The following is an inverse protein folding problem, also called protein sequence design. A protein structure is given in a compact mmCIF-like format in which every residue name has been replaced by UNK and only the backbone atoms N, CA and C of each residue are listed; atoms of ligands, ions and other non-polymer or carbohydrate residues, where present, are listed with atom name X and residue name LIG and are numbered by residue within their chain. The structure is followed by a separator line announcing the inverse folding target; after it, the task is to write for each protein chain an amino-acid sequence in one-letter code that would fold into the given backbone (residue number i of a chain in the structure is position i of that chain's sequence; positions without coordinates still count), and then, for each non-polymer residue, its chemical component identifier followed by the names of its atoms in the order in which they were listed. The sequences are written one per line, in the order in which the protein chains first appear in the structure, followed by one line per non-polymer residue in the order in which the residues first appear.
data_IF_330221303720
#
_entry.id   IF_330221303720
#
_cell.length_a   1.000
_cell.length_b   1.000
_cell.length_c   1.000
_cell.angle_alpha   90.00
_cell.angle_beta   90.00
_cell.angle_gamma   90.00
#
_symmetry.space_group_name_H-M   'P 1'
#
loop_
_entity.id
_entity.type
_entity.pdbx_description
1 polymer ?
2 non-polymer ?
3 water ?
#
# COMPACT_ATOMS: atom_id res chain seq x y z
N UNK A 8 -12.97 -13.95 10.54
CA UNK A 8 -11.53 -13.76 10.23
C UNK A 8 -10.90 -15.05 9.68
N UNK A 9 -9.58 -15.04 9.59
CA UNK A 9 -8.81 -16.13 9.04
C UNK A 9 -8.90 -17.36 9.92
N UNK A 10 -8.89 -18.57 9.32
CA UNK A 10 -8.84 -19.79 10.11
C UNK A 10 -7.47 -19.89 10.80
N UNK A 11 -7.36 -20.71 11.86
CA UNK A 11 -6.13 -20.78 12.65
C UNK A 11 -4.88 -21.02 11.80
N UNK A 12 -4.98 -21.93 10.83
CA UNK A 12 -3.90 -22.17 9.86
C UNK A 12 -3.32 -20.89 9.28
N UNK A 13 -4.16 -19.85 9.17
CA UNK A 13 -3.79 -18.60 8.50
C UNK A 13 -3.87 -17.38 9.42
N UNK A 14 -3.82 -17.62 10.73
CA UNK A 14 -3.95 -16.54 11.72
C UNK A 14 -2.98 -15.40 11.45
N UNK A 15 -1.78 -15.74 10.99
CA UNK A 15 -0.73 -14.74 10.71
C UNK A 15 -1.18 -13.65 9.73
N UNK A 16 -2.16 -13.96 8.88
CA UNK A 16 -2.69 -12.99 7.91
C UNK A 16 -3.34 -11.79 8.58
N UNK A 17 -3.68 -11.92 9.85
CA UNK A 17 -4.19 -10.78 10.60
C UNK A 17 -3.22 -9.60 10.57
N UNK A 18 -1.92 -9.89 10.45
CA UNK A 18 -0.91 -8.84 10.34
C UNK A 18 -1.12 -7.99 9.08
N UNK A 19 -1.60 -8.61 8.02
CA UNK A 19 -1.89 -7.90 6.78
C UNK A 19 -3.21 -7.13 6.94
N UNK A 20 -4.21 -7.77 7.52
CA UNK A 20 -5.48 -7.08 7.84
C UNK A 20 -5.17 -5.75 8.54
N UNK A 21 -4.36 -5.82 9.59
CA UNK A 21 -4.06 -4.65 10.44
C UNK A 21 -3.46 -3.49 9.64
N UNK A 22 -2.63 -3.81 8.66
CA UNK A 22 -1.99 -2.77 7.86
C UNK A 22 -2.97 -2.09 6.91
N UNK A 23 -4.07 -2.76 6.60
CA UNK A 23 -5.04 -2.19 5.65
C UNK A 23 -6.21 -1.52 6.35
N UNK A 24 -6.07 -1.25 7.66
CA UNK A 24 -7.15 -0.67 8.46
C UNK A 24 -6.93 0.82 8.67
N UNK A 25 -7.97 1.61 8.40
CA UNK A 25 -7.93 3.07 8.61
C UNK A 25 -7.89 3.37 10.10
N UNK A 26 -6.96 4.25 10.48
CA UNK A 26 -6.76 4.57 11.89
C UNK A 26 -7.83 5.51 12.46
N UNK A 27 -8.69 6.01 11.58
CA UNK A 27 -9.79 6.87 12.02
C UNK A 27 -11.09 6.11 12.25
N UNK A 28 -11.48 5.29 11.27
CA UNK A 28 -12.76 4.55 11.38
C UNK A 28 -12.58 3.09 11.78
N UNK A 29 -11.35 2.59 11.72
CA UNK A 29 -11.04 1.20 12.07
C UNK A 29 -11.62 0.14 11.10
N UNK A 30 -11.95 0.58 9.88
CA UNK A 30 -12.41 -0.32 8.83
C UNK A 30 -11.34 -0.38 7.77
N UNK A 31 -11.40 -1.37 6.88
CA UNK A 31 -10.44 -1.43 5.78
C UNK A 31 -10.61 -0.18 4.93
N UNK A 32 -9.50 0.34 4.41
CA UNK A 32 -9.51 1.59 3.63
C UNK A 32 -10.57 1.57 2.55
N UNK A 33 -11.33 2.66 2.46
CA UNK A 33 -12.25 2.93 1.34
C UNK A 33 -11.79 4.25 0.72
N UNK A 34 -11.32 4.19 -0.52
CA UNK A 34 -10.70 5.33 -1.19
C UNK A 34 -9.52 5.86 -0.36
N UNK A 35 -8.46 5.07 -0.26
CA UNK A 35 -7.32 5.46 0.56
C UNK A 35 -6.65 6.75 0.06
N UNK A 36 -6.36 7.65 0.99
CA UNK A 36 -5.55 8.85 0.72
C UNK A 36 -4.25 8.82 1.53
N UNK A 37 -3.16 9.18 0.89
CA UNK A 37 -1.88 9.29 1.59
C UNK A 37 -1.65 10.75 1.92
N UNK A 38 -1.08 10.97 3.11
CA UNK A 38 -0.53 12.29 3.45
C UNK A 38 0.94 12.23 3.06
N UNK A 39 1.34 12.95 1.98
CA UNK A 39 2.68 12.77 1.46
C UNK A 39 3.81 13.16 2.41
N UNK A 40 3.61 14.14 3.28
CA UNK A 40 4.68 14.59 4.16
C UNK A 40 5.06 13.57 5.23
N UNK A 41 4.17 12.63 5.54
CA UNK A 41 4.45 11.67 6.61
C UNK A 41 4.20 10.22 6.23
N UNK A 42 3.51 10.01 5.09
CA UNK A 42 3.19 8.70 4.53
C UNK A 42 2.11 7.91 5.27
N UNK A 43 1.34 8.56 6.16
CA UNK A 43 0.22 7.86 6.76
C UNK A 43 -0.99 7.93 5.82
N UNK A 44 -1.88 6.94 5.94
CA UNK A 44 -3.00 6.75 5.05
C UNK A 44 -4.32 6.62 5.84
N UNK A 45 -5.38 7.15 5.24
CA UNK A 45 -6.75 7.13 5.81
C UNK A 45 -7.76 7.07 4.68
N UNK A 46 -8.97 6.59 4.96
CA UNK A 46 -10.07 6.71 3.99
C UNK A 46 -10.23 8.20 3.70
N UNK A 47 -10.52 8.51 2.45
CA UNK A 47 -10.67 9.90 2.02
C UNK A 47 -11.63 10.69 2.89
N UNK A 48 -12.84 10.16 3.10
CA UNK A 48 -13.83 10.87 3.89
C UNK A 48 -13.37 11.05 5.35
N UNK A 49 -12.78 10.00 5.91
CA UNK A 49 -12.35 10.00 7.31
C UNK A 49 -11.39 11.15 7.58
N UNK A 50 -10.34 11.23 6.76
CA UNK A 50 -9.31 12.25 6.96
C UNK A 50 -9.81 13.66 6.62
N UNK A 51 -10.61 13.80 5.57
CA UNK A 51 -11.18 15.11 5.23
C UNK A 51 -12.08 15.66 6.34
N UNK A 52 -12.87 14.78 6.94
CA UNK A 52 -13.69 15.19 8.06
C UNK A 52 -12.83 15.60 9.27
N UNK A 53 -11.82 14.80 9.56
CA UNK A 53 -10.89 15.10 10.67
C UNK A 53 -10.20 16.45 10.51
N UNK A 54 -9.78 16.75 9.29
CA UNK A 54 -9.01 17.99 9.01
C UNK A 54 -9.85 19.26 9.14
N UNK A 55 -11.17 19.11 9.01
CA UNK A 55 -12.08 20.24 9.12
C UNK A 55 -12.19 20.67 10.58
N UNK A 56 -11.77 19.79 11.50
CA UNK A 56 -11.73 20.01 12.94
C UNK A 56 -10.29 20.30 13.45
N UNK A 57 -9.32 19.54 12.96
CA UNK A 57 -7.91 19.69 13.38
C UNK A 57 -6.99 19.42 12.21
N UNK A 58 -6.20 20.43 11.86
CA UNK A 58 -5.35 20.38 10.68
C UNK A 58 -4.03 19.63 10.95
N UNK A 59 -4.14 18.34 11.29
CA UNK A 59 -2.98 17.54 11.64
C UNK A 59 -3.20 16.10 11.24
N UNK A 60 -2.11 15.35 11.07
CA UNK A 60 -2.19 13.91 10.93
C UNK A 60 -2.60 13.32 12.28
N UNK A 61 -3.66 12.51 12.31
CA UNK A 61 -4.13 11.85 13.54
C UNK A 61 -3.07 10.97 14.24
N UNK A 62 -2.13 10.44 13.47
CA UNK A 62 -1.11 9.51 14.01
C UNK A 62 0.14 10.25 14.48
N UNK A 63 0.68 11.12 13.64
CA UNK A 63 1.97 11.75 13.93
C UNK A 63 1.94 13.26 14.25
N UNK A 64 0.77 13.89 14.06
CA UNK A 64 0.49 15.28 14.47
C UNK A 64 1.16 16.39 13.63
N UNK A 65 1.83 16.01 12.55
CA UNK A 65 2.35 16.99 11.62
C UNK A 65 1.17 17.76 11.03
N UNK A 66 1.39 19.02 10.66
CA UNK A 66 0.33 19.82 10.05
C UNK A 66 -0.03 19.27 8.67
N UNK A 67 -1.33 19.13 8.44
CA UNK A 67 -1.88 18.64 7.18
C UNK A 67 -3.15 19.42 6.83
N UNK A 68 -3.32 19.74 5.55
CA UNK A 68 -4.57 20.32 5.07
C UNK A 68 -5.06 19.50 3.88
N UNK A 69 -6.33 19.69 3.55
CA UNK A 69 -6.94 18.89 2.48
C UNK A 69 -6.20 18.90 1.12
N UNK A 70 -5.65 20.07 0.68
CA UNK A 70 -4.91 20.07 -0.58
C UNK A 70 -3.65 19.17 -0.59
N UNK A 71 -3.16 18.77 0.58
CA UNK A 71 -1.99 17.90 0.67
C UNK A 71 -2.29 16.47 0.22
N UNK A 72 -3.53 16.03 0.41
CA UNK A 72 -3.91 14.62 0.30
C UNK A 72 -3.85 14.12 -1.13
N UNK A 73 -3.37 12.90 -1.31
CA UNK A 73 -3.29 12.34 -2.66
C UNK A 73 -3.85 10.93 -2.62
N UNK A 74 -4.43 10.47 -3.71
CA UNK A 74 -4.95 9.10 -3.73
C UNK A 74 -3.79 8.10 -3.57
N UNK A 75 -4.02 7.04 -2.81
CA UNK A 75 -3.08 5.92 -2.73
C UNK A 75 -3.83 4.73 -3.28
N UNK A 76 -3.92 4.65 -4.61
CA UNK A 76 -4.84 3.72 -5.30
C UNK A 76 -4.51 2.23 -5.10
N UNK A 77 -3.22 1.94 -4.91
CA UNK A 77 -2.78 0.57 -4.62
C UNK A 77 -3.46 -0.03 -3.38
N UNK A 78 -3.72 0.80 -2.37
CA UNK A 78 -4.37 0.28 -1.15
C UNK A 78 -5.79 -0.24 -1.40
N UNK A 79 -6.53 0.45 -2.27
CA UNK A 79 -7.91 0.02 -2.60
C UNK A 79 -7.87 -1.34 -3.31
N UNK A 80 -6.90 -1.53 -4.21
CA UNK A 80 -6.72 -2.80 -4.91
C UNK A 80 -6.34 -3.92 -3.93
N UNK A 81 -5.48 -3.58 -2.97
CA UNK A 81 -5.03 -4.55 -1.96
C UNK A 81 -6.19 -4.97 -1.08
N UNK A 82 -6.98 -3.98 -0.66
CA UNK A 82 -8.20 -4.27 0.14
C UNK A 82 -9.13 -5.21 -0.62
N UNK A 83 -9.39 -4.88 -1.89
CA UNK A 83 -10.30 -5.69 -2.72
C UNK A 83 -9.78 -7.13 -2.85
N UNK A 84 -8.48 -7.26 -3.08
CA UNK A 84 -7.87 -8.57 -3.31
C UNK A 84 -7.85 -9.41 -2.04
N UNK A 85 -7.51 -8.76 -0.93
CA UNK A 85 -7.42 -9.46 0.34
C UNK A 85 -8.82 -9.89 0.79
N UNK A 86 -9.83 -9.06 0.54
CA UNK A 86 -11.23 -9.43 0.83
C UNK A 86 -11.62 -10.70 0.06
N UNK A 87 -11.27 -10.74 -1.22
CA UNK A 87 -11.54 -11.94 -2.04
C UNK A 87 -10.85 -13.17 -1.46
N UNK A 88 -9.57 -13.04 -1.14
CA UNK A 88 -8.78 -14.14 -0.60
C UNK A 88 -9.37 -14.62 0.71
N UNK A 89 -9.62 -13.69 1.63
CA UNK A 89 -10.20 -14.03 2.93
C UNK A 89 -11.52 -14.78 2.76
N UNK A 90 -12.41 -14.26 1.91
CA UNK A 90 -13.73 -14.86 1.70
C UNK A 90 -13.69 -16.24 1.06
N UNK A 91 -12.58 -16.58 0.43
CA UNK A 91 -12.41 -17.90 -0.19
C UNK A 91 -11.47 -18.82 0.57
N UNK A 92 -11.01 -18.38 1.73
CA UNK A 92 -10.10 -19.16 2.56
C UNK A 92 -10.63 -19.42 3.97
N UNK A 93 -11.93 -19.18 4.17
CA UNK A 93 -12.55 -19.36 5.51
C UNK A 93 -12.50 -20.79 6.04
N UNK A 94 -12.43 -21.77 5.14
CA UNK A 94 -12.43 -23.18 5.54
C UNK A 94 -11.08 -23.87 5.26
N UNK A 95 -10.03 -23.06 5.07
CA UNK A 95 -8.68 -23.58 4.82
C UNK A 95 -8.18 -24.38 6.02
N UNK A 96 -7.73 -25.61 5.76
N UNK B 7 9.01 -18.29 -4.47
CA UNK B 7 8.08 -17.32 -3.82
C UNK B 7 6.62 -17.79 -3.91
N UNK B 8 6.40 -19.07 -3.60
CA UNK B 8 5.08 -19.71 -3.68
C UNK B 8 4.53 -20.13 -2.32
N UNK B 9 3.23 -20.37 -2.26
CA UNK B 9 2.52 -20.61 -1.01
C UNK B 9 2.22 -22.09 -0.80
N UNK B 10 1.90 -22.51 0.44
CA UNK B 10 1.56 -23.92 0.62
C UNK B 10 0.30 -24.25 -0.18
N UNK B 11 0.05 -25.56 -0.41
CA UNK B 11 -1.12 -26.01 -1.17
C UNK B 11 -2.42 -25.32 -0.77
N UNK B 12 -3.13 -24.82 -1.79
CA UNK B 12 -4.45 -24.26 -1.60
C UNK B 12 -4.47 -22.79 -1.28
N UNK B 13 -3.35 -22.11 -1.55
CA UNK B 13 -3.26 -20.67 -1.35
C UNK B 13 -2.93 -19.94 -2.64
N UNK B 14 -3.36 -20.51 -3.77
CA UNK B 14 -3.14 -19.91 -5.09
C UNK B 14 -3.70 -18.50 -5.16
N UNK B 15 -4.79 -18.24 -4.43
CA UNK B 15 -5.40 -16.91 -4.39
C UNK B 15 -4.44 -15.81 -3.91
N UNK B 16 -3.41 -16.19 -3.16
CA UNK B 16 -2.44 -15.20 -2.68
C UNK B 16 -1.62 -14.54 -3.81
N UNK B 17 -1.61 -15.13 -5.00
CA UNK B 17 -0.82 -14.56 -6.10
C UNK B 17 -1.20 -13.09 -6.41
N UNK B 18 -2.49 -12.79 -6.35
CA UNK B 18 -2.97 -11.43 -6.64
C UNK B 18 -2.32 -10.39 -5.71
N UNK B 19 -2.26 -10.73 -4.43
CA UNK B 19 -1.68 -9.86 -3.43
C UNK B 19 -0.17 -9.76 -3.62
N UNK B 20 0.48 -10.92 -3.83
CA UNK B 20 1.91 -10.96 -4.11
C UNK B 20 2.32 -10.09 -5.31
N UNK B 21 1.53 -10.16 -6.38
CA UNK B 21 1.75 -9.38 -7.59
C UNK B 21 1.63 -7.88 -7.35
N UNK B 22 0.66 -7.48 -6.54
CA UNK B 22 0.48 -6.04 -6.21
C UNK B 22 1.65 -5.43 -5.47
N UNK B 23 2.43 -6.26 -4.80
CA UNK B 23 3.50 -5.76 -3.97
C UNK B 23 4.84 -5.82 -4.69
N UNK B 24 4.80 -5.98 -6.01
CA UNK B 24 6.00 -6.06 -6.84
C UNK B 24 6.09 -4.86 -7.79
N UNK B 25 7.29 -4.29 -7.83
CA UNK B 25 7.64 -3.17 -8.72
C UNK B 25 7.57 -3.53 -10.20
N UNK B 26 6.93 -2.69 -11.01
CA UNK B 26 6.75 -2.94 -12.44
C UNK B 26 8.02 -2.79 -13.26
N UNK B 27 9.03 -2.15 -12.69
CA UNK B 27 10.33 -1.98 -13.35
C UNK B 27 11.19 -3.25 -13.15
N UNK B 28 11.39 -3.65 -11.89
CA UNK B 28 12.32 -4.76 -11.61
C UNK B 28 11.69 -6.13 -11.32
N UNK B 29 10.37 -6.14 -11.10
CA UNK B 29 9.58 -7.36 -10.80
C UNK B 29 9.82 -7.92 -9.40
N UNK B 30 10.66 -7.24 -8.63
CA UNK B 30 10.91 -7.64 -7.25
C UNK B 30 9.92 -6.96 -6.32
N UNK B 31 9.78 -7.48 -5.10
CA UNK B 31 9.01 -6.77 -4.08
C UNK B 31 9.57 -5.35 -3.93
N UNK B 32 8.65 -4.38 -3.79
CA UNK B 32 9.03 -2.99 -3.55
C UNK B 32 10.12 -2.89 -2.50
N UNK B 33 11.18 -2.18 -2.88
CA UNK B 33 12.25 -1.87 -1.97
C UNK B 33 12.34 -0.36 -1.83
N UNK B 34 11.94 0.16 -0.66
CA UNK B 34 11.79 1.61 -0.42
C UNK B 34 10.80 2.14 -1.45
N UNK B 35 9.56 1.70 -1.34
CA UNK B 35 8.49 2.08 -2.24
C UNK B 35 8.30 3.60 -2.28
N UNK B 36 8.27 4.13 -3.49
CA UNK B 36 7.97 5.55 -3.73
C UNK B 36 6.71 5.66 -4.58
N UNK B 37 5.84 6.58 -4.19
CA UNK B 37 4.67 6.92 -4.99
C UNK B 37 4.94 8.16 -5.85
N UNK B 38 4.41 8.15 -7.06
CA UNK B 38 4.30 9.36 -7.92
C UNK B 38 2.91 9.97 -7.64
N UNK B 39 2.87 11.10 -6.91
CA UNK B 39 1.61 11.58 -6.39
C UNK B 39 0.58 11.96 -7.46
N UNK B 40 1.05 12.39 -8.62
CA UNK B 40 0.14 12.82 -9.70
C UNK B 40 -0.58 11.66 -10.40
N UNK B 41 -0.14 10.42 -10.18
CA UNK B 41 -0.75 9.29 -10.91
C UNK B 41 -0.95 8.05 -10.05
N UNK B 42 -0.37 8.07 -8.85
CA UNK B 42 -0.50 7.01 -7.87
C UNK B 42 0.28 5.72 -8.21
N UNK B 43 1.16 5.74 -9.21
CA UNK B 43 2.00 4.58 -9.49
C UNK B 43 3.18 4.51 -8.53
N UNK B 44 3.66 3.29 -8.28
CA UNK B 44 4.66 3.03 -7.24
C UNK B 44 5.80 2.21 -7.81
N UNK B 45 7.01 2.50 -7.34
CA UNK B 45 8.25 1.81 -7.78
C UNK B 45 9.24 1.79 -6.64
N UNK B 46 10.22 0.88 -6.70
CA UNK B 46 11.37 0.98 -5.80
C UNK B 46 12.06 2.33 -6.02
N UNK B 47 12.53 2.92 -4.94
CA UNK B 47 13.30 4.17 -5.01
C UNK B 47 14.39 4.12 -6.08
N UNK B 48 15.25 3.09 -6.01
CA UNK B 48 16.37 3.05 -6.94
C UNK B 48 15.89 2.92 -8.39
N UNK B 49 14.87 2.09 -8.60
CA UNK B 49 14.29 1.87 -9.92
C UNK B 49 13.78 3.15 -10.56
N UNK B 50 12.95 3.89 -9.83
CA UNK B 50 12.33 5.09 -10.40
C UNK B 50 13.37 6.21 -10.54
N UNK B 51 14.26 6.37 -9.56
CA UNK B 51 15.28 7.41 -9.65
C UNK B 51 16.21 7.17 -10.83
N UNK B 52 16.50 5.91 -11.12
CA UNK B 52 17.31 5.58 -12.30
C UNK B 52 16.54 5.91 -13.58
N UNK B 53 15.26 5.57 -13.64
CA UNK B 53 14.44 5.90 -14.81
C UNK B 53 14.34 7.41 -15.07
N UNK B 54 14.13 8.19 -14.01
CA UNK B 54 13.96 9.65 -14.15
C UNK B 54 15.24 10.37 -14.59
N UNK B 55 16.39 9.75 -14.35
CA UNK B 55 17.65 10.28 -14.86
C UNK B 55 17.70 10.10 -16.39
N UNK B 56 16.83 9.25 -16.90
CA UNK B 56 16.71 8.95 -18.33
C UNK B 56 15.59 9.77 -18.97
N UNK B 57 14.36 9.58 -18.47
CA UNK B 57 13.18 10.29 -18.98
C UNK B 57 12.31 10.77 -17.83
N UNK B 58 11.93 12.05 -17.87
CA UNK B 58 11.16 12.67 -16.79
C UNK B 58 9.66 12.41 -16.92
N UNK B 59 9.28 11.14 -16.80
CA UNK B 59 7.90 10.70 -16.93
C UNK B 59 7.66 9.40 -16.17
N UNK B 60 6.41 9.10 -15.90
CA UNK B 60 6.06 7.84 -15.23
C UNK B 60 6.28 6.69 -16.20
N UNK B 61 7.01 5.64 -15.76
CA UNK B 61 7.28 4.57 -16.72
C UNK B 61 6.07 3.69 -17.04
N UNK B 62 4.94 3.92 -16.37
CA UNK B 62 3.70 3.20 -16.65
C UNK B 62 2.71 4.04 -17.46
N UNK B 63 2.36 5.23 -16.96
CA UNK B 63 1.33 6.06 -17.61
C UNK B 63 1.82 7.26 -18.41
N UNK B 64 3.12 7.54 -18.37
CA UNK B 64 3.74 8.62 -19.18
C UNK B 64 3.48 10.07 -18.73
N UNK B 65 2.80 10.28 -17.61
CA UNK B 65 2.64 11.66 -17.12
C UNK B 65 4.01 12.19 -16.76
N UNK B 66 4.19 13.50 -16.90
CA UNK B 66 5.45 14.16 -16.57
C UNK B 66 5.71 14.00 -15.07
N UNK B 67 6.95 13.66 -14.73
CA UNK B 67 7.37 13.43 -13.35
C UNK B 67 8.82 13.84 -13.23
N UNK B 68 9.16 14.57 -12.17
CA UNK B 68 10.55 14.85 -11.84
C UNK B 68 10.87 14.27 -10.46
N UNK B 69 12.16 14.06 -10.20
CA UNK B 69 12.60 13.45 -8.94
C UNK B 69 12.06 14.10 -7.65
N UNK B 70 11.94 15.46 -7.60
CA UNK B 70 11.33 16.03 -6.37
C UNK B 70 9.85 15.70 -6.14
N UNK B 71 9.18 15.18 -7.15
CA UNK B 71 7.77 14.79 -7.02
C UNK B 71 7.62 13.56 -6.12
N UNK B 72 8.62 12.67 -6.15
CA UNK B 72 8.52 11.38 -5.45
C UNK B 72 8.38 11.51 -3.94
N UNK B 73 7.50 10.69 -3.37
CA UNK B 73 7.27 10.63 -1.92
C UNK B 73 7.34 9.16 -1.48
N UNK B 74 7.81 8.89 -0.27
CA UNK B 74 7.80 7.49 0.21
C UNK B 74 6.38 6.96 0.34
N UNK B 75 6.17 5.70 -0.06
CA UNK B 75 4.90 5.02 0.23
C UNK B 75 5.18 3.92 1.26
N UNK B 76 5.31 4.33 2.51
CA UNK B 76 5.88 3.48 3.56
C UNK B 76 5.06 2.24 3.84
N UNK B 77 3.75 2.34 3.68
CA UNK B 77 2.85 1.20 3.97
C UNK B 77 3.18 0.00 3.09
N UNK B 78 3.68 0.24 1.87
CA UNK B 78 4.07 -0.85 0.97
C UNK B 78 5.28 -1.62 1.49
N UNK B 79 6.21 -0.88 2.12
CA UNK B 79 7.37 -1.54 2.76
C UNK B 79 6.90 -2.45 3.91
N UNK B 80 5.93 -1.94 4.69
CA UNK B 80 5.37 -2.70 5.80
C UNK B 80 4.65 -3.95 5.25
N UNK B 81 3.92 -3.78 4.16
CA UNK B 81 3.17 -4.90 3.59
C UNK B 81 4.09 -5.97 3.03
N UNK B 82 5.16 -5.55 2.34
CA UNK B 82 6.17 -6.49 1.83
C UNK B 82 6.79 -7.30 2.94
N UNK B 83 7.19 -6.63 4.02
CA UNK B 83 7.75 -7.31 5.17
C UNK B 83 6.76 -8.31 5.75
N UNK B 84 5.52 -7.87 5.93
CA UNK B 84 4.53 -8.71 6.61
C UNK B 84 4.12 -9.89 5.75
N UNK B 85 3.98 -9.66 4.44
CA UNK B 85 3.67 -10.76 3.52
C UNK B 85 4.76 -11.82 3.44
N UNK B 86 6.03 -11.38 3.37
CA UNK B 86 7.16 -12.32 3.44
C UNK B 86 7.12 -13.14 4.74
N UNK B 87 6.89 -12.47 5.87
CA UNK B 87 6.80 -13.17 7.15
C UNK B 87 5.68 -14.20 7.11
N UNK B 88 4.49 -13.76 6.67
CA UNK B 88 3.32 -14.65 6.60
C UNK B 88 3.62 -15.87 5.74
N UNK B 89 4.17 -15.64 4.55
CA UNK B 89 4.43 -16.73 3.61
C UNK B 89 5.41 -17.77 4.20
N UNK B 90 6.47 -17.28 4.84
CA UNK B 90 7.48 -18.16 5.44
C UNK B 90 6.93 -18.91 6.65
N UNK B 91 6.11 -18.25 7.46
CA UNK B 91 5.47 -18.86 8.63
C UNK B 91 4.51 -20.00 8.25
N UNK B 92 3.91 -19.90 7.06
CA UNK B 92 2.96 -20.91 6.57
C UNK B 92 3.65 -22.12 5.95
N UNK B 93 4.68 -21.85 5.15
CA UNK B 93 5.53 -22.89 4.57
C UNK B 93 6.22 -23.75 5.64
N UNK B 94 6.32 -23.20 6.85
CA UNK B 94 6.82 -23.93 8.01
C UNK B 94 5.76 -24.91 8.54
N UNK B 95 6.07 -26.20 8.47
X LIG C 1 1.32 11.23 9.83
X LIG D 1 -11.60 5.33 7.56
X LIG E 1 1.87 6.79 -13.57
X LIG F 1 11.99 -1.98 -8.59
#
# INVERSE_FOLDING_TARGET
MDSLAESRWPPGLAVMKTIDDLLRCGICFEYFNIAMIIPQCSHNYCSLCIRKFLSYKTQCPTCCVTVTEPDLKNNRILDELVKSLNFARNHLLQFALES
MDSLAESRWPPGLAVMKTIDDLLRCGICFEYFNIAMIIPQCSHNYCSLCIRKFLSYKTQCPTCCVTVTEPDLKNNRILDELVKSLNFARNHLLQFALES
ZN ZN
ZN ZN
ZN ZN
ZN ZN
#
